data_IF_567624253608
#
_entry.id   IF_567624253608
#
_cell.length_a   1.000
_cell.length_b   1.000
_cell.length_c   1.000
_cell.angle_alpha   90.00
_cell.angle_beta   90.00
_cell.angle_gamma   90.00
#
_symmetry.space_group_name_H-M   'P 1'
#
loop_
_entity.id
_entity.type
_entity.pdbx_description
1 polymer ?
#
# COMPACT_ATOMS: atom_id res chain seq x y z
N UNK A 1 53.26 30.83 -22.10
CA UNK A 1 53.22 29.51 -21.36
C UNK A 1 51.79 29.50 -20.81
N UNK A 2 51.86 30.02 -19.23
CA UNK A 2 51.34 30.30 -18.37
C UNK A 2 49.60 30.44 -18.70
N UNK A 3 49.32 31.43 -19.59
CA UNK A 3 48.10 32.16 -19.35
C UNK A 3 47.28 31.17 -20.64
N UNK A 4 48.12 29.89 -21.33
CA UNK A 4 47.05 29.09 -22.24
C UNK A 4 46.87 28.33 -21.36
N UNK A 5 47.82 27.94 -20.12
CA UNK A 5 47.28 27.06 -18.92
C UNK A 5 46.17 27.33 -18.16
N UNK A 6 45.89 28.56 -17.80
CA UNK A 6 44.69 29.34 -17.30
C UNK A 6 43.46 29.44 -17.74
N UNK A 7 43.56 29.78 -19.35
CA UNK A 7 42.54 29.58 -20.18
C UNK A 7 42.13 28.09 -19.91
N UNK A 8 42.71 26.94 -20.31
CA UNK A 8 42.37 25.92 -20.69
C UNK A 8 41.66 25.38 -19.17
N UNK A 9 42.28 25.29 -18.02
CA UNK A 9 41.81 25.58 -16.44
C UNK A 9 40.46 25.80 -16.43
N UNK A 10 40.07 27.68 -16.80
CA UNK A 10 38.79 27.95 -16.55
C UNK A 10 38.08 26.91 -17.82
N UNK A 11 37.99 26.87 -18.77
CA UNK A 11 37.47 25.98 -19.94
C UNK A 11 37.10 24.68 -19.49
N UNK A 12 37.70 23.76 -18.71
CA UNK A 12 37.56 22.76 -18.16
C UNK A 12 36.91 22.80 -16.93
N UNK A 13 36.74 24.19 -15.98
CA UNK A 13 36.08 24.52 -14.94
C UNK A 13 34.60 24.82 -15.48
N UNK A 14 34.45 25.54 -16.39
CA UNK A 14 33.06 25.69 -17.14
C UNK A 14 32.41 24.58 -18.21
N UNK A 15 33.31 23.37 -18.83
CA UNK A 15 32.51 22.60 -18.99
C UNK A 15 32.38 21.23 -18.35
N UNK A 16 32.72 21.49 -17.02
CA UNK A 16 32.20 20.41 -15.88
C UNK A 16 31.10 21.18 -15.42
N UNK A 17 30.13 20.75 -16.07
CA UNK A 17 28.50 21.41 -15.69
C UNK A 17 28.62 20.70 -14.39
N UNK A 18 27.65 21.80 -13.66
CA UNK A 18 27.78 21.49 -11.95
C UNK A 18 26.66 20.13 -12.27
N UNK A 19 27.25 19.01 -12.06
CA UNK A 19 26.75 17.89 -11.48
C UNK A 19 26.28 18.07 -10.39
N UNK A 20 24.72 18.24 -9.58
CA UNK A 20 24.63 18.07 -8.40
C UNK A 20 24.25 16.50 -7.95
N UNK A 21 24.69 16.42 -6.51
CA UNK A 21 24.43 15.08 -6.21
C UNK A 21 23.14 14.94 -5.90
N UNK A 22 22.88 14.10 -5.98
CA UNK A 22 20.82 13.95 -5.16
C UNK A 22 20.82 12.20 -4.84
N UNK A 23 20.07 12.16 -4.03
CA UNK A 23 19.94 10.85 -3.62
C UNK A 23 18.42 10.46 -3.70
N UNK A 24 18.05 9.21 -3.74
CA UNK A 24 17.03 8.57 -4.23
C UNK A 24 16.22 7.34 -3.09
N UNK A 25 15.51 7.00 -2.73
CA UNK A 25 14.99 5.58 -2.02
C UNK A 25 15.38 4.58 -3.66
N UNK A 26 16.40 3.30 -3.32
CA UNK A 26 16.23 2.97 -4.45
C UNK A 26 15.96 1.38 -4.23
N UNK A 27 14.65 0.78 -4.12
CA UNK A 27 14.21 -0.55 -3.41
C UNK A 27 12.78 -0.91 -3.96
N UNK A 28 12.67 -2.54 -4.01
CA UNK A 28 11.26 -2.84 -4.28
C UNK A 28 10.59 -3.84 -3.25
N UNK A 29 8.86 -3.63 -3.45
CA UNK A 29 8.34 -4.03 -2.12
C UNK A 29 8.63 -5.72 -2.45
N UNK A 30 8.82 -6.38 -3.61
CA UNK A 30 9.02 -7.66 -3.86
C UNK A 30 10.48 -8.25 -3.40
N UNK A 31 11.22 -7.63 -3.05
CA UNK A 31 12.59 -7.81 -2.13
C UNK A 31 12.69 -6.75 -0.54
N UNK A 32 11.65 -6.23 -0.80
CA UNK A 32 11.62 -5.55 1.33
C UNK A 32 10.39 -4.75 1.35
N UNK A 33 9.48 -5.57 2.40
CA UNK A 33 7.77 -4.66 2.57
C UNK A 33 8.62 -2.76 3.08
N UNK A 34 9.59 -2.68 3.42
CA UNK A 34 9.72 -1.85 4.02
C UNK A 34 9.77 -0.41 2.73
N UNK A 35 10.45 -0.91 1.65
CA UNK A 35 10.30 -0.13 0.81
C UNK A 35 8.74 0.63 0.14
N UNK A 36 7.20 -0.20 0.52
CA UNK A 36 6.04 0.29 0.25
C UNK A 36 5.83 2.22 1.21
N UNK A 37 7.11 2.08 2.17
CA UNK A 37 7.12 3.72 2.73
C UNK A 37 8.04 3.55 3.14
N UNK A 38 9.05 3.81 2.81
CA UNK A 38 10.57 3.74 3.09
C UNK A 38 10.80 5.11 3.83
N UNK A 39 11.25 4.97 5.40
CA UNK A 39 12.23 6.17 6.34
C UNK A 39 13.52 6.32 5.81
N UNK A 40 14.22 6.89 6.83
CA UNK A 40 15.24 7.64 6.60
C UNK A 40 16.18 6.06 7.19
N UNK A 41 15.93 4.93 7.65
CA UNK A 41 16.81 4.24 8.24
C UNK A 41 17.15 2.85 6.83
N UNK A 42 16.08 3.45 5.58
CA UNK A 42 16.19 2.35 4.68
C UNK A 42 17.67 3.21 3.78
N UNK A 43 18.65 2.45 3.42
CA UNK A 43 19.85 3.16 2.87
C UNK A 43 19.48 4.29 1.47
N UNK A 44 19.37 5.23 1.61
CA UNK A 44 19.19 6.08 0.48
C UNK A 44 20.73 5.55 -0.17
N UNK A 45 20.32 5.61 -1.45
CA UNK A 45 21.79 5.74 -2.60
C UNK A 45 21.41 6.81 -3.54
N UNK A 46 23.10 7.05 -3.27
CA UNK A 46 23.85 8.13 -4.63
C UNK A 46 22.86 7.68 -6.21
N UNK A 47 22.54 8.48 -7.00
CA UNK A 47 22.62 8.79 -8.12
C UNK A 47 23.41 8.78 -8.86
N UNK A 48 23.35 8.41 -10.51
CA UNK A 48 24.69 8.90 -11.21
C UNK A 48 24.50 10.10 -11.84
N UNK A 49 25.41 11.01 -11.37
CA UNK A 49 25.71 12.58 -11.44
C UNK A 49 25.25 12.74 -13.21
N UNK A 50 23.73 13.43 -13.54
CA UNK A 50 23.52 14.02 -14.91
C UNK A 50 24.01 15.10 -15.82
N UNK A 51 24.37 15.90 -16.55
CA UNK A 51 24.33 17.10 -16.82
C UNK A 51 22.75 18.13 -16.36
N UNK A 52 21.74 16.95 -16.96
CA UNK A 52 20.66 17.18 -17.18
C UNK A 52 19.70 16.54 -15.73
N UNK A 53 20.31 17.10 -14.13
CA UNK A 53 19.35 17.22 -13.30
C UNK A 53 18.38 17.95 -13.98
N UNK A 54 17.18 17.70 -14.38
CA UNK A 54 15.88 18.33 -14.83
C UNK A 54 15.30 18.32 -13.19
N UNK A 55 14.58 19.55 -13.01
CA UNK A 55 13.65 19.61 -11.29
C UNK A 55 13.12 17.88 -10.81
N UNK A 56 13.47 16.81 -11.77
CA UNK A 56 13.37 15.74 -11.69
C UNK A 56 14.09 15.00 -10.70
N UNK A 57 14.37 14.23 -9.84
CA UNK A 57 15.40 13.50 -8.84
C UNK A 57 14.93 12.37 -9.13
N UNK A 58 13.83 11.59 -8.77
CA UNK A 58 13.57 10.48 -8.51
C UNK A 58 12.25 10.09 -8.84
N UNK A 59 11.98 8.88 -9.01
CA UNK A 59 10.57 8.08 -9.53
C UNK A 59 10.18 6.97 -8.16
N UNK A 60 9.09 6.53 -8.37
CA UNK A 60 8.31 5.83 -7.47
C UNK A 60 7.17 4.87 -9.11
N UNK A 61 7.23 3.41 -9.21
CA UNK A 61 6.28 3.14 -10.03
C UNK A 61 5.77 1.62 -9.37
N UNK A 62 4.76 1.44 -10.33
CA UNK A 62 4.45 -0.20 -9.87
C UNK A 62 5.33 -0.83 -11.25
N UNK A 63 5.27 -2.16 -10.36
CA UNK A 63 5.60 -3.01 -11.61
C UNK A 63 5.48 -4.65 -11.15
N UNK A 64 4.24 -4.88 -11.70
CA UNK A 64 3.41 -5.88 -11.43
C UNK A 64 2.29 -5.31 -10.91
N UNK A 65 2.98 -5.78 -9.63
CA UNK A 65 1.74 -5.56 -8.21
C UNK A 65 3.01 -4.60 -6.80
N UNK A 66 4.22 -4.86 -7.56
CA UNK A 66 5.30 -4.40 -6.05
C UNK A 66 5.45 -2.85 -6.81
N UNK A 67 5.84 -1.82 -5.35
CA UNK A 67 6.06 -0.65 -5.67
C UNK A 67 7.83 -0.67 -6.07
N UNK A 68 8.55 -0.08 -6.71
CA UNK A 68 10.07 0.45 -7.04
C UNK A 68 9.98 1.52 -7.00
N UNK A 69 11.15 2.14 -6.82
CA UNK A 69 11.55 3.34 -6.28
C UNK A 69 12.89 3.32 -6.96
N UNK A 70 13.12 4.38 -7.72
CA UNK A 70 14.81 4.50 -8.28
C UNK A 70 14.87 5.87 -8.30
N UNK A 71 16.06 6.25 -9.16
CA UNK A 71 17.15 7.52 -9.76
C UNK A 71 15.91 8.16 -10.77
N UNK A 72 15.79 8.90 -11.11
CA UNK A 72 15.13 9.48 -12.59
C UNK A 72 15.87 9.22 -13.47
N UNK A 73 17.43 9.70 -13.59
CA UNK A 73 18.17 9.08 -14.59
C UNK A 73 18.68 7.89 -14.95
N UNK A 74 18.37 6.85 -14.17
CA UNK A 74 18.07 4.93 -14.90
C UNK A 74 16.77 4.74 -16.00
N UNK A 75 15.98 5.98 -15.54
CA UNK A 75 14.52 5.98 -16.98
C UNK A 75 15.56 5.79 -18.17
N UNK A 76 15.06 5.44 -18.73
CA UNK A 76 15.08 6.32 -21.09
C UNK A 76 14.09 7.00 -20.81
N UNK A 77 14.16 7.90 -21.91
CA UNK A 77 13.58 8.91 -21.65
C UNK A 77 12.13 8.90 -22.39
N UNK A 78 11.80 7.29 -23.03
CA UNK A 78 10.44 7.10 -23.29
C UNK A 78 9.75 6.63 -21.83
N UNK A 79 10.17 6.08 -21.00
CA UNK A 79 9.87 5.72 -19.46
C UNK A 79 9.83 6.98 -19.09
N UNK A 80 10.27 8.21 -19.01
CA UNK A 80 10.45 9.32 -18.30
C UNK A 80 9.05 9.85 -18.77
N UNK A 81 8.67 9.88 -20.10
CA UNK A 81 7.84 11.07 -20.35
C UNK A 81 6.43 10.15 -19.82
N UNK A 82 6.15 8.92 -20.41
CA UNK A 82 5.35 8.12 -19.70
C UNK A 82 4.67 7.56 -18.50
N UNK A 83 6.22 8.10 -17.63
CA UNK A 83 5.65 8.26 -16.28
C UNK A 83 5.04 9.23 -15.58
N UNK A 84 4.88 10.42 -16.36
CA UNK A 84 4.03 11.63 -16.22
C UNK A 84 2.50 11.59 -16.91
N UNK A 85 1.86 10.48 -17.66
CA UNK A 85 1.14 9.83 -18.19
C UNK A 85 0.42 8.65 -17.35
N UNK A 86 0.99 8.42 -17.35
CA UNK A 86 0.11 6.81 -16.06
C UNK A 86 0.22 6.94 -14.51
N UNK A 87 -1.14 6.95 -14.56
CA UNK A 87 -1.22 6.43 -12.96
C UNK A 87 -0.44 5.53 -12.18
N UNK A 88 0.66 4.51 -12.58
CA UNK A 88 1.59 3.59 -11.75
C UNK A 88 2.83 4.22 -12.14
N UNK A 89 3.07 5.52 -12.09
CA UNK A 89 4.05 5.95 -12.21
C UNK A 89 4.04 7.35 -11.45
N UNK A 90 5.50 8.12 -10.75
CA UNK A 90 5.21 8.92 -10.06
C UNK A 90 6.54 9.66 -10.05
N UNK A 91 6.99 10.46 -10.40
CA UNK A 91 8.37 11.47 -10.35
C UNK A 91 8.13 12.96 -9.39
N UNK A 92 9.12 12.72 -8.72
CA UNK A 92 9.68 14.10 -7.89
C UNK A 92 11.00 14.68 -7.87
N UNK A 93 10.83 15.82 -7.78
CA UNK A 93 12.02 16.73 -7.43
C UNK A 93 12.52 16.32 -5.53
N UNK A 94 13.92 16.34 -5.37
CA UNK A 94 14.43 16.39 -4.20
C UNK A 94 14.58 17.84 -3.66
N UNK A 95 14.20 17.92 -2.30
CA UNK A 95 14.15 19.44 -1.39
C UNK A 95 15.36 19.63 -0.89
N UNK A 96 16.59 19.87 -0.98
CA UNK A 96 17.64 19.97 -0.35
C UNK A 96 18.36 18.51 -1.20
N UNK A 97 18.73 17.98 0.15
CA UNK A 97 19.29 16.27 0.00
C UNK A 97 18.38 15.48 0.36
N UNK A 98 17.08 15.79 0.57
CA UNK A 98 16.50 14.84 1.25
C UNK A 98 15.64 13.97 0.01
N UNK A 99 15.74 12.62 -0.06
CA UNK A 99 15.02 11.79 -0.95
C UNK A 99 13.39 12.29 -0.58
N UNK A 100 12.75 12.69 -2.40
CA UNK A 100 11.36 12.94 -2.45
C UNK A 100 10.33 11.61 -2.62
N UNK A 101 11.04 10.60 -3.01
CA UNK A 101 10.26 9.52 -2.90
C UNK A 101 10.15 8.70 -2.04
N UNK A 102 9.76 8.80 -1.11
CA UNK A 102 8.79 7.88 0.26
C UNK A 102 7.99 7.85 0.40
N UNK A 103 7.07 8.63 -0.22
CA UNK A 103 5.54 8.96 -0.05
C UNK A 103 4.97 7.44 0.00
N UNK A 104 4.00 6.67 0.93
CA UNK A 104 3.07 5.93 0.14
C UNK A 104 2.57 6.30 -0.97
N UNK A 105 2.69 4.52 -2.21
CA UNK A 105 2.24 4.86 -3.40
C UNK A 105 1.70 3.46 -4.35
N UNK A 106 0.87 4.07 -4.68
CA UNK A 106 -0.02 4.99 -5.41
C UNK A 106 -0.84 5.32 -4.33
N UNK A 107 -1.23 6.65 -4.30
CA UNK A 107 -2.11 7.15 -3.65
C UNK A 107 -3.86 6.98 -3.43
N UNK A 108 -4.26 6.60 -2.43
CA UNK A 108 -5.38 6.11 -2.31
C UNK A 108 -5.86 4.47 -2.41
N UNK A 109 -4.47 3.59 -1.93
CA UNK A 109 -4.30 2.47 -2.35
C UNK A 109 -4.76 1.66 -0.69
N UNK A 110 -5.61 0.93 -0.97
CA UNK A 110 -6.74 -0.02 -0.13
C UNK A 110 -5.76 -0.23 1.30
N UNK A 111 -6.15 -0.08 2.22
CA UNK A 111 -5.94 -0.66 3.58
C UNK A 111 -6.70 -1.37 4.26
N UNK A 112 -6.12 -2.47 4.68
CA UNK A 112 -6.89 -3.47 5.58
C UNK A 112 -6.47 -3.85 6.69
N UNK A 113 -6.85 -4.07 8.19
CA UNK A 113 -6.69 -5.16 9.38
C UNK A 113 -5.66 -6.06 8.59
N UNK A 114 -4.50 -6.11 9.35
CA UNK A 114 -3.57 -7.30 8.83
C UNK A 114 -3.16 -7.83 10.44
N UNK A 115 -3.42 -8.91 10.28
CA UNK A 115 -3.04 -10.14 11.27
C UNK A 115 -3.50 -11.38 10.76
N UNK A 116 -2.24 -11.88 12.04
CA UNK A 116 -2.77 -13.79 11.94
C UNK A 116 -2.02 -14.29 13.60
N UNK A 117 -3.54 -14.92 14.20
CA UNK A 117 -3.78 -15.40 15.53
C UNK A 117 -4.10 -16.88 15.49
N UNK A 118 -4.71 -17.21 16.43
CA UNK A 118 -5.88 -18.05 16.86
C UNK A 118 -7.16 -17.79 17.34
N UNK A 119 -8.15 -18.22 16.96
CA UNK A 119 -9.83 -17.92 17.38
C UNK A 119 -9.41 -17.30 18.75
N UNK A 120 -8.57 -17.50 19.75
CA UNK A 120 -8.35 -17.38 21.11
C UNK A 120 -7.81 -15.41 21.34
N UNK A 121 -6.95 -15.18 20.00
CA UNK A 121 -6.08 -13.90 20.10
C UNK A 121 -7.00 -12.70 19.66
N UNK A 122 -5.94 -11.45 19.47
CA UNK A 122 -6.78 -10.32 19.90
C UNK A 122 -7.25 -9.98 17.84
N UNK A 123 -6.59 -11.03 17.09
CA UNK A 123 -7.06 -11.23 15.80
C UNK A 123 -8.61 -11.74 15.18
N UNK A 124 -8.77 -12.28 16.40
CA UNK A 124 -9.99 -12.83 16.20
C UNK A 124 -11.40 -11.86 16.22
N UNK A 125 -11.06 -11.24 16.98
CA UNK A 125 -11.86 -9.70 18.22
C UNK A 125 -11.96 -9.01 17.25
N UNK A 126 -12.95 -7.74 17.40
CA UNK A 126 -13.19 -6.53 16.74
C UNK A 126 -12.36 -6.03 16.98
N UNK A 127 -11.63 -5.08 15.86
CA UNK A 127 -10.46 -3.99 15.64
C UNK A 127 -10.73 -2.96 15.56
N UNK A 128 -10.71 -1.85 15.95
CA UNK A 128 -11.11 -0.47 16.77
C UNK A 128 -9.63 0.17 15.94
N UNK A 129 -8.22 -0.49 15.84
CA UNK A 129 -7.05 0.43 15.59
C UNK A 129 -7.40 0.73 14.30
N UNK A 130 -6.26 1.56 13.10
CA UNK A 130 -6.36 1.62 11.81
C UNK A 130 -6.14 0.93 11.23
N UNK A 131 -6.32 0.41 9.90
CA UNK A 131 -5.82 -0.54 8.82
C UNK A 131 -4.57 -0.19 8.56
N UNK A 132 -3.49 -1.19 8.28
CA UNK A 132 -2.25 -1.42 7.10
C UNK A 132 -2.52 -0.79 5.60
N UNK A 133 -1.92 0.06 5.24
CA UNK A 133 -2.08 -0.41 3.28
C UNK A 133 -1.38 -1.90 3.20
N UNK A 134 -2.37 -1.98 2.31
CA UNK A 134 -1.99 -3.71 1.46
C UNK A 134 -0.51 -3.50 0.67
N UNK A 135 0.47 -4.87 1.09
CA UNK A 135 1.79 -4.61 0.45
C UNK A 135 1.88 -3.87 -0.70
N UNK A 136 1.33 -5.06 -1.65
CA UNK A 136 0.64 -5.30 -2.82
C UNK A 136 -0.65 -4.49 -3.93
N UNK A 137 -0.14 -3.57 -4.55
CA UNK A 137 -1.49 -2.93 -5.59
C UNK A 137 -1.65 -3.51 -6.60
N UNK A 138 -3.12 -3.59 -6.30
CA UNK A 138 -4.41 -4.37 -7.41
C UNK A 138 -5.42 -3.44 -7.20
N UNK A 139 -6.02 -2.70 -8.44
CA UNK A 139 -6.56 -1.61 -8.24
C UNK A 139 -8.22 -2.17 -7.79
N UNK A 140 -9.01 -2.63 -7.96
CA UNK A 140 -9.91 -3.84 -7.24
C UNK A 140 -9.50 -4.80 -6.42
N UNK A 141 -8.58 -4.48 -5.28
CA UNK A 141 -8.13 -5.24 -4.17
C UNK A 141 -9.38 -5.24 -3.26
N UNK A 142 -9.25 -6.29 -2.44
CA UNK A 142 -10.20 -6.35 -1.15
C UNK A 142 -9.64 -6.85 0.04
N UNK A 143 -10.03 -6.73 1.30
CA UNK A 143 -9.69 -7.02 2.40
C UNK A 143 -10.55 -8.62 2.51
N UNK A 144 -9.93 -9.33 3.48
CA UNK A 144 -10.23 -10.29 3.39
C UNK A 144 -10.08 -10.97 5.17
N UNK A 145 -11.10 -11.83 5.79
CA UNK A 145 -10.63 -12.32 6.40
C UNK A 145 -11.07 -13.70 6.69
N UNK A 146 -9.96 -14.60 7.20
CA UNK A 146 -10.26 -16.06 7.02
C UNK A 146 -10.09 -16.73 8.24
N UNK A 147 -10.88 -17.69 8.38
CA UNK A 147 -10.99 -18.80 9.80
C UNK A 147 -11.19 -19.85 9.28
N UNK A 148 -10.22 -19.97 9.78
CA UNK A 148 -9.93 -22.12 9.44
C UNK A 148 -9.59 -22.81 10.87
N UNK A 149 -9.91 -23.79 11.47
CA UNK A 149 -9.60 -24.53 12.44
C UNK A 149 -9.60 -23.46 13.29
N UNK A 150 -8.48 -23.38 14.19
CA UNK A 150 -8.07 -22.11 15.01
C UNK A 150 -7.36 -21.43 14.93
N UNK A 151 -7.08 -21.13 13.80
CA UNK A 151 -6.49 -19.99 12.86
C UNK A 151 -7.70 -18.83 12.08
N UNK A 152 -7.12 -17.73 12.55
CA UNK A 152 -7.71 -16.01 11.90
C UNK A 152 -7.01 -15.40 11.31
N UNK A 153 -7.12 -15.42 10.17
CA UNK A 153 -5.89 -14.23 9.51
C UNK A 153 -6.74 -13.40 8.61
N UNK A 154 -6.71 -11.97 8.72
CA UNK A 154 -6.66 -11.30 8.49
C UNK A 154 -5.80 -10.16 7.27
N UNK A 155 -5.93 -9.93 6.20
CA UNK A 155 -5.62 -9.33 5.19
C UNK A 155 -5.73 -8.65 3.94
N UNK A 156 -4.84 -8.20 3.39
CA UNK A 156 -5.52 -8.02 1.66
C UNK A 156 -5.56 -9.12 0.84
N UNK A 157 -6.59 -9.39 -0.08
CA UNK A 157 -6.73 -10.73 -0.94
C UNK A 157 -5.38 -10.65 -1.97
N UNK A 158 -4.76 -9.71 -2.57
CA UNK A 158 -3.56 -9.94 -3.22
C UNK A 158 -2.61 -10.51 -2.37
N UNK A 159 -2.56 -10.27 -1.22
CA UNK A 159 -1.62 -11.47 -0.85
C UNK A 159 -2.05 -12.80 0.28
N UNK A 160 -3.71 -13.23 -0.15
CA UNK A 160 -4.44 -14.08 0.22
C UNK A 160 -4.74 -14.80 -0.58
N UNK A 161 -4.25 -15.07 -2.19
CA UNK A 161 -4.65 -15.45 -2.85
C UNK A 161 -5.68 -16.83 -2.97
N UNK A 162 -5.16 -17.39 -1.70
CA UNK A 162 -6.20 -18.64 -1.39
C UNK A 162 -7.59 -18.79 -0.64
N UNK A 163 -7.93 -17.33 -0.73
CA UNK A 163 -9.09 -16.50 -0.44
C UNK A 163 -10.14 -16.54 -1.72
N UNK A 164 -9.83 -16.50 -3.13
CA UNK A 164 -10.28 -15.81 -4.19
C UNK A 164 -11.24 -16.24 -4.30
N UNK A 165 -11.38 -18.03 -4.08
CA UNK A 165 -12.56 -18.78 -4.37
C UNK A 165 -12.57 -19.66 -3.24
N UNK A 166 -12.91 -19.75 -2.20
CA UNK A 166 -12.35 -20.29 -0.57
C UNK A 166 -13.83 -19.96 0.03
N UNK A 167 -14.91 -20.74 0.35
CA UNK A 167 -15.63 -20.61 1.56
C UNK A 167 -15.25 -19.78 2.81
N UNK A 168 -14.02 -20.56 3.19
CA UNK A 168 -13.97 -19.83 4.81
C UNK A 168 -13.12 -18.73 4.36
N UNK A 169 -13.34 -18.00 3.45
CA UNK A 169 -12.75 -16.31 3.51
C UNK A 169 -14.16 -15.63 3.21
N UNK A 170 -13.99 -14.89 4.41
CA UNK A 170 -14.80 -13.32 3.84
C UNK A 170 -14.09 -11.93 3.47
N UNK A 171 -14.40 -11.74 2.50
CA UNK A 171 -14.16 -10.84 1.34
C UNK A 171 -14.80 -9.85 1.58
N UNK A 172 -14.37 -8.54 1.62
CA UNK A 172 -15.05 -7.20 1.60
C UNK A 172 -14.33 -6.13 0.66
N UNK A 173 -15.17 -5.14 0.25
CA UNK A 173 -14.39 -4.09 -0.34
C UNK A 173 -14.47 -2.76 0.63
N UNK A 174 -13.38 -1.92 0.43
CA UNK A 174 -13.58 -0.53 1.50
C UNK A 174 -11.86 -0.64 2.41
N UNK A 175 -11.63 0.43 2.62
CA UNK A 175 -10.78 0.65 3.56
C UNK A 175 -11.29 -0.05 5.13
N UNK A 176 -10.43 -0.89 5.71
CA UNK A 176 -10.54 -1.59 7.03
C UNK A 176 -11.73 -2.37 7.10
N UNK A 177 -12.48 -2.66 6.24
CA UNK A 177 -13.67 -3.37 6.28
C UNK A 177 -13.85 -4.34 6.71
N UNK A 178 -12.75 -5.23 6.65
CA UNK A 178 -12.56 -6.78 7.66
C UNK A 178 -11.86 -6.45 9.07
N UNK A 179 -13.18 -5.48 9.38
CA UNK A 179 -12.39 -4.98 11.22
C UNK A 179 -13.34 -5.81 12.40
N UNK A 180 -14.93 -6.67 11.48
CA UNK A 180 -15.89 -7.23 13.17
C UNK A 180 -15.40 -8.08 13.27
N UNK A 181 -15.70 -8.65 14.73
CA UNK A 181 -14.99 -9.83 15.51
C UNK A 181 -16.01 -11.21 14.53
N UNK A 182 -15.22 -12.49 14.23
CA UNK A 182 -15.85 -13.63 13.50
C UNK A 182 -16.01 -14.22 14.75
N UNK A 183 -17.15 -14.74 14.81
CA UNK A 183 -18.10 -15.67 15.58
C UNK A 183 -17.97 -16.55 14.18
N UNK A 184 -17.23 -17.87 14.87
CA UNK A 184 -17.17 -19.33 14.79
C UNK A 184 -18.41 -19.60 15.06
N UNK A 185 -19.39 -19.78 14.00
CA UNK A 185 -20.85 -20.42 14.17
C UNK A 185 -20.55 -21.39 13.64
N UNK A 186 -20.09 -22.74 15.27
CA UNK A 186 -19.56 -24.13 15.18
C UNK A 186 -21.64 -24.17 14.79
N UNK A 187 -21.74 -24.64 13.81
CA UNK A 187 -22.86 -24.90 12.94
C UNK A 187 -24.00 -24.27 13.12
N UNK A 188 -24.04 -23.90 11.72
CA UNK A 188 -25.56 -22.96 11.29
C UNK A 188 -26.92 -23.71 12.16
N UNK A 189 -26.96 -23.10 13.17
CA UNK A 189 -28.51 -22.95 13.58
C UNK A 189 -29.03 -21.86 13.94
N UNK A 190 -28.68 -20.99 12.50
CA UNK A 190 -29.80 -19.78 12.70
C UNK A 190 -31.37 -19.77 13.88
N UNK A 191 -31.16 -19.83 14.92
CA UNK A 191 -32.63 -19.87 15.46
C UNK A 191 -32.94 -18.30 15.48
N UNK A 192 -33.62 -17.74 14.30
CA UNK A 192 -34.76 -16.49 14.59
C UNK A 192 -35.46 -16.51 15.59
N UNK A 193 -34.55 -15.51 16.41
CA UNK A 193 -35.58 -15.46 17.80
C UNK A 193 -36.75 -14.69 17.15
N UNK A 194 -38.08 -15.35 16.90
CA UNK A 194 -38.77 -14.44 16.84
C UNK A 194 -39.49 -13.94 17.80
N UNK A 195 -39.99 -12.75 18.46
CA UNK A 195 -40.75 -12.31 19.74
C UNK A 195 -42.21 -13.17 19.56
N UNK A 196 -42.38 -14.11 20.66
CA UNK A 196 -43.47 -14.67 20.53
C UNK A 196 -44.52 -13.73 21.45
N UNK A 197 -45.37 -12.88 19.57
CA UNK A 197 -46.44 -12.43 20.02
C UNK A 197 -47.46 -13.45 20.06
N UNK A 198 -47.72 -14.11 21.39
CA UNK A 198 -49.03 -15.18 21.66
C UNK A 198 -49.32 -14.11 23.08
N UNK A 199 -50.31 -13.00 22.87
CA UNK A 199 -50.67 -12.07 24.11
C UNK A 199 -52.14 -11.36 23.76
N UNK A 200 -52.50 -11.44 22.72
CA UNK A 200 -53.58 -10.60 22.07
C UNK A 200 -54.73 -10.96 21.40
N UNK A 201 -55.29 -11.93 21.35
CA UNK A 201 -56.45 -12.46 20.80
C UNK A 201 -57.59 -13.70 21.81
N UNK A 202 -57.65 -13.55 23.04
CA UNK A 202 -58.35 -13.84 23.90
C UNK A 202 -59.03 -12.50 25.02
N UNK A 203 -59.27 -11.82 23.98
CA UNK A 203 -60.25 -10.67 24.69
C UNK A 203 -61.21 -9.81 24.32
N UNK A 204 -61.65 -9.92 22.81
CA UNK A 204 -62.17 -9.96 22.08
C UNK A 204 -63.52 -10.71 21.98
N UNK A 205 -63.90 -11.49 22.35
CA UNK A 205 -65.60 -12.25 22.67
C UNK A 205 -65.95 -12.35 24.34
N UNK A 206 -65.89 -11.19 25.07
CA UNK A 206 -66.59 -10.80 26.07
C UNK A 206 -67.22 -9.37 26.22
N UNK A 207 -66.75 -8.75 25.20
CA UNK A 207 -67.74 -7.42 25.38
C UNK A 207 -68.32 -6.99 23.98
N UNK A 208 -69.45 -7.98 23.51
CA UNK A 208 -70.43 -7.32 22.51
C UNK A 208 -71.56 -8.33 23.44
N UNK A 209 -72.26 -7.25 24.04
CA UNK A 209 -73.72 -7.37 24.27
C UNK A 209 -74.64 -7.57 23.00
#
# INVERSE_FOLDING_TARGET
MIKYFSILALVLAFNAGNALAFWCFQCTTFNSTNCLQPDVNILVTECPPSPNVSEVTCFTRIVGQDVERGCATELTPTERDNCNVVNNCQLCANENTTACNSNLFPIGRLHCHQCTGTTNSTCSEEIDGEPSPCLRFVADDQCVVQVRDDTVVRGCLSENEACRNNRDCHVCSGNGCNFRHFEYNAAGNVIVQIPLLIGAILLSAFLSK
#
